data_IF_198000596970
#
_entry.id   IF_198000596970
#
_cell.length_a   1.000
_cell.length_b   1.000
_cell.length_c   1.000
_cell.angle_alpha   90.00
_cell.angle_beta   90.00
_cell.angle_gamma   90.00
#
_symmetry.space_group_name_H-M   'P 1'
#
loop_
_entity.id
_entity.type
_entity.pdbx_description
1 polymer ?
#
# COMPACT_ATOMS: atom_id res chain seq x y z
N UNK A 1 5.42 6.36 18.76
CA UNK A 1 5.18 5.27 17.39
C UNK A 1 4.12 6.21 16.66
N UNK A 2 3.42 7.68 16.53
CA UNK A 2 3.36 8.67 15.42
C UNK A 2 3.59 9.29 14.43
N UNK A 3 5.31 9.62 15.25
CA UNK A 3 6.69 10.14 14.19
C UNK A 3 7.04 9.04 13.78
N UNK A 4 7.24 7.70 14.11
CA UNK A 4 7.65 6.87 13.19
C UNK A 4 6.75 6.57 12.19
N UNK A 5 5.56 6.73 12.76
CA UNK A 5 4.65 6.21 10.93
C UNK A 5 4.53 7.15 10.40
N UNK A 6 4.98 8.20 10.59
CA UNK A 6 5.30 9.44 9.40
C UNK A 6 6.34 9.30 8.47
N UNK A 7 7.49 8.47 9.23
CA UNK A 7 8.64 8.54 8.17
C UNK A 7 8.28 7.48 6.85
N UNK A 8 7.55 6.37 7.28
CA UNK A 8 7.03 5.66 6.48
C UNK A 8 6.61 6.44 5.10
N UNK A 9 5.49 7.01 4.92
CA UNK A 9 5.23 7.51 3.63
C UNK A 9 6.22 8.72 2.98
N UNK A 10 7.04 9.25 3.64
CA UNK A 10 8.48 9.92 3.67
C UNK A 10 9.29 9.16 2.54
N UNK A 11 9.60 7.98 3.12
CA UNK A 11 10.82 7.16 2.50
C UNK A 11 9.93 6.18 1.39
N UNK A 12 8.62 5.87 1.51
CA UNK A 12 8.04 5.27 0.68
C UNK A 12 7.71 6.03 -0.69
N UNK A 13 6.61 7.36 -0.40
CA UNK A 13 6.68 7.92 -1.62
C UNK A 13 7.27 8.93 -1.78
N UNK A 14 7.77 9.84 -1.35
CA UNK A 14 8.39 10.69 -1.34
C UNK A 14 9.86 10.62 -2.19
N UNK A 15 10.63 10.00 -1.27
CA UNK A 15 12.07 9.60 -1.96
C UNK A 15 12.04 8.15 -3.24
N UNK A 16 11.20 6.90 -2.85
CA UNK A 16 11.37 5.91 -3.18
C UNK A 16 10.59 5.89 -4.82
N UNK A 17 9.29 6.59 -4.45
CA UNK A 17 8.45 6.68 -5.93
C UNK A 17 9.17 7.56 -6.90
N UNK A 18 9.34 8.70 -5.88
CA UNK A 18 10.06 10.03 -7.01
C UNK A 18 11.66 9.62 -7.83
N UNK A 19 12.11 8.73 -7.19
CA UNK A 19 13.48 8.14 -7.72
C UNK A 19 13.00 7.30 -9.00
N UNK A 20 12.04 6.39 -8.53
CA UNK A 20 11.52 5.45 -9.50
C UNK A 20 10.66 5.97 -10.79
N UNK A 21 9.96 7.19 -10.44
CA UNK A 21 9.19 8.21 -11.62
C UNK A 21 10.06 8.55 -12.06
N UNK A 22 11.27 9.00 -11.78
CA UNK A 22 12.53 9.97 -12.90
C UNK A 22 13.15 8.74 -13.10
N UNK A 23 13.20 7.39 -13.27
CA UNK A 23 14.28 6.27 -13.31
C UNK A 23 13.36 6.06 -15.21
N UNK A 24 12.19 6.29 -14.67
CA UNK A 24 11.08 5.97 -15.70
C UNK A 24 10.80 7.27 -17.01
N UNK A 25 11.12 7.97 -16.37
CA UNK A 25 11.08 9.44 -17.44
C UNK A 25 12.68 9.41 -18.47
N UNK A 26 13.69 9.42 -17.80
CA UNK A 26 15.10 9.43 -17.92
C UNK A 26 14.98 8.29 -19.13
N UNK A 27 14.70 6.75 -18.81
CA UNK A 27 14.81 5.83 -20.04
C UNK A 27 13.62 5.91 -20.65
N UNK A 28 12.91 6.69 -20.67
CA UNK A 28 11.93 7.08 -21.67
C UNK A 28 10.84 5.86 -22.46
N UNK A 29 10.44 4.84 -20.95
CA UNK A 29 9.71 3.88 -21.44
C UNK A 29 8.02 4.06 -20.89
N UNK A 30 7.43 5.22 -20.54
CA UNK A 30 6.85 5.68 -20.12
C UNK A 30 5.57 6.00 -21.15
N UNK A 31 5.82 5.97 -22.61
CA UNK A 31 4.96 6.40 -23.50
C UNK A 31 4.83 5.09 -24.63
N UNK A 32 5.21 3.91 -23.86
CA UNK A 32 5.19 2.73 -24.97
C UNK A 32 4.17 1.64 -24.75
N UNK A 33 3.22 2.23 -24.60
CA UNK A 33 2.22 1.27 -24.11
C UNK A 33 2.41 0.17 -23.45
N UNK A 34 2.97 -0.10 -22.65
CA UNK A 34 2.92 -1.10 -21.73
C UNK A 34 2.45 -0.36 -20.45
N UNK A 35 2.08 -1.30 -19.29
CA UNK A 35 1.49 -1.26 -18.33
C UNK A 35 2.52 -2.36 -17.15
N UNK A 36 2.44 -1.16 -15.83
CA UNK A 36 2.32 -1.85 -15.01
C UNK A 36 4.04 -1.99 -14.90
N UNK A 37 4.24 -3.50 -13.67
CA UNK A 37 5.57 -3.79 -13.62
C UNK A 37 6.41 -3.80 -15.34
N UNK A 38 5.56 -3.81 -16.38
CA UNK A 38 6.41 -3.96 -17.63
C UNK A 38 6.97 -2.58 -18.14
N UNK A 39 6.27 -1.66 -18.07
CA UNK A 39 6.97 -0.36 -17.62
C UNK A 39 8.69 0.25 -17.62
N UNK A 40 8.51 -0.72 -15.99
CA UNK A 40 9.32 -0.56 -15.39
C UNK A 40 10.52 -1.53 -15.35
N UNK A 41 10.43 -2.80 -16.01
CA UNK A 41 11.26 -3.74 -16.27
C UNK A 41 11.71 -2.99 -17.58
N UNK A 42 10.85 -3.06 -18.72
CA UNK A 42 11.45 -2.31 -19.98
C UNK A 42 12.58 -1.04 -19.76
N UNK A 43 12.51 -0.40 -18.60
CA UNK A 43 13.49 0.71 -18.19
C UNK A 43 14.33 0.51 -17.59
N UNK A 44 14.75 -0.65 -16.53
CA UNK A 44 15.79 -1.65 -15.55
C UNK A 44 16.09 -2.07 -17.45
N UNK A 45 16.17 -2.90 -18.01
CA UNK A 45 16.57 -3.78 -19.16
C UNK A 45 17.55 -2.51 -19.96
N UNK A 46 17.17 -1.18 -20.12
CA UNK A 46 18.26 -0.46 -20.59
C UNK A 46 19.01 -0.38 -20.03
N UNK A 47 19.50 -0.43 -18.86
CA UNK A 47 20.81 -0.07 -17.96
C UNK A 47 21.50 -1.84 -17.55
N UNK A 48 20.74 -3.04 -17.87
CA UNK A 48 21.29 -3.94 -18.02
C UNK A 48 20.84 -5.46 -18.11
N UNK A 49 20.74 -6.09 -19.29
CA UNK A 49 19.83 -7.35 -19.05
C UNK A 49 19.72 -8.33 -17.72
N UNK A 50 19.92 -8.50 -16.73
CA UNK A 50 19.95 -8.92 -15.78
C UNK A 50 18.75 -8.37 -14.68
N UNK A 51 18.92 -6.91 -14.71
CA UNK A 51 18.00 -6.37 -14.08
C UNK A 51 16.44 -6.60 -14.00
N UNK A 52 16.03 -6.87 -14.74
CA UNK A 52 14.49 -7.72 -15.17
C UNK A 52 14.33 -9.16 -14.24
N UNK A 53 15.03 -9.51 -14.02
CA UNK A 53 15.12 -10.71 -13.63
C UNK A 53 15.41 -10.80 -11.97
N UNK A 54 16.40 -9.76 -11.32
CA UNK A 54 16.42 -9.12 -10.08
C UNK A 54 15.22 -8.03 -10.01
N UNK A 55 14.71 -7.38 -10.72
CA UNK A 55 13.34 -7.00 -10.26
C UNK A 55 11.86 -8.07 -9.89
N UNK A 56 11.98 -9.00 -10.83
CA UNK A 56 10.84 -9.93 -10.65
C UNK A 56 10.87 -10.37 -9.26
N UNK A 57 12.11 -10.82 -8.80
CA UNK A 57 12.39 -11.10 -7.67
C UNK A 57 12.12 -10.07 -6.33
N UNK A 58 12.58 -9.18 -6.44
CA UNK A 58 12.32 -8.13 -5.22
C UNK A 58 10.24 -7.68 -5.66
N UNK A 59 9.88 -7.47 -6.71
CA UNK A 59 8.24 -7.59 -6.65
C UNK A 59 7.38 -8.56 -6.39
N UNK A 60 7.68 -9.97 -6.12
CA UNK A 60 7.17 -10.76 -6.13
C UNK A 60 7.64 -10.87 -4.34
N UNK A 61 8.47 -10.40 -3.88
CA UNK A 61 9.03 -10.36 -2.46
C UNK A 61 7.41 -9.05 -1.85
N UNK A 62 7.67 -8.31 -2.29
CA UNK A 62 6.67 -6.83 -2.20
C UNK A 62 5.56 -7.40 -2.34
N UNK A 63 4.93 -7.77 -3.38
CA UNK A 63 4.04 -8.14 -3.45
C UNK A 63 3.02 -9.41 -2.28
N UNK A 64 4.24 -10.48 -2.07
CA UNK A 64 4.21 -11.37 -0.84
C UNK A 64 3.73 -10.79 0.63
N UNK A 65 4.44 -9.69 0.81
CA UNK A 65 4.75 -8.78 2.03
C UNK A 65 3.10 -7.88 2.33
N UNK A 66 2.79 -7.30 1.05
CA UNK A 66 1.46 -6.30 0.70
C UNK A 66 0.33 -6.98 1.08
N UNK A 67 -0.19 -8.31 0.34
CA UNK A 67 -0.81 -9.34 0.70
C UNK A 67 -0.79 -9.66 2.18
N UNK A 68 -0.05 -9.78 2.92
CA UNK A 68 0.17 -10.40 4.44
C UNK A 68 -0.22 -9.18 5.18
N UNK A 69 0.03 -8.02 5.03
CA UNK A 69 -0.26 -6.91 5.54
C UNK A 69 -1.86 -6.41 5.38
N UNK A 70 -2.17 -6.45 4.30
CA UNK A 70 -3.40 -6.46 4.40
C UNK A 70 -3.92 -7.51 4.40
N UNK A 71 -4.16 -8.65 4.16
CA UNK A 71 -4.71 -9.40 4.86
C UNK A 71 -5.04 -9.70 6.29
N UNK A 72 -3.78 -9.37 7.10
CA UNK A 72 -3.91 -8.63 8.20
C UNK A 72 -5.01 -7.47 8.99
N UNK A 73 -4.88 -6.25 8.12
CA UNK A 73 -5.68 -5.32 8.23
C UNK A 73 -7.51 -5.98 8.06
N UNK A 74 -7.26 -6.31 6.95
CA UNK A 74 -8.90 -6.88 6.74
C UNK A 74 -9.63 -7.84 7.98
N UNK A 75 -8.69 -8.54 8.57
CA UNK A 75 -8.94 -9.30 9.27
C UNK A 75 -9.19 -8.75 10.49
N UNK A 76 -8.74 -7.64 10.99
CA UNK A 76 -8.91 -6.55 12.21
C UNK A 76 -10.06 -5.57 11.80
N UNK A 77 -10.36 -5.06 10.95
CA UNK A 77 -11.81 -4.66 10.28
C UNK A 77 -12.96 -5.99 10.18
N UNK A 78 -12.69 -6.89 9.89
CA UNK A 78 -13.65 -8.25 9.98
C UNK A 78 -13.85 -8.55 11.35
N UNK A 79 -12.99 -8.54 12.56
CA UNK A 79 -13.22 -9.12 13.52
C UNK A 79 -13.98 -7.36 14.50
N UNK A 80 -13.97 -6.37 13.75
CA UNK A 80 -14.35 -5.51 14.46
C UNK A 80 -15.74 -5.11 14.05
N UNK A 81 -16.44 -5.86 12.77
CA UNK A 81 -17.83 -5.64 12.51
C UNK A 81 -18.56 -7.51 12.72
N UNK A 82 -17.66 -8.65 12.96
CA UNK A 82 -18.41 -9.65 13.20
C UNK A 82 -17.98 -10.63 14.93
N UNK A 83 -17.17 -9.94 15.14
CA UNK A 83 -16.50 -10.25 16.32
C UNK A 83 -15.37 -10.88 16.47
N UNK A 84 -14.15 -10.92 17.40
CA UNK A 84 -13.18 -11.97 17.73
C UNK A 84 -12.85 -13.48 17.49
N UNK A 85 -14.11 -14.34 17.63
CA UNK A 85 -14.95 -15.56 17.61
C UNK A 85 -13.67 -16.69 16.70
N UNK A 86 -13.78 -17.87 17.00
CA UNK A 86 -12.32 -18.61 16.21
C UNK A 86 -13.34 -18.49 14.66
N UNK A 87 -14.61 -18.75 14.78
CA UNK A 87 -15.16 -18.84 13.71
C UNK A 87 -15.32 -17.48 12.96
N UNK A 88 -15.16 -16.71 13.40
CA UNK A 88 -15.18 -15.48 12.22
C UNK A 88 -13.83 -14.89 11.80
N UNK A 89 -12.65 -15.48 12.69
CA UNK A 89 -11.32 -15.12 12.20
C UNK A 89 -11.10 -16.46 10.95
N UNK A 90 -11.40 -17.61 10.94
CA UNK A 90 -11.21 -19.00 10.14
C UNK A 90 -12.02 -18.45 8.76
N UNK A 91 -13.44 -18.01 8.97
CA UNK A 91 -14.16 -17.51 7.65
C UNK A 91 -13.60 -16.31 7.11
N UNK A 92 -13.15 -15.42 7.27
CA UNK A 92 -12.30 -14.08 6.88
C UNK A 92 -10.72 -14.98 6.06
N UNK A 93 -10.15 -15.72 6.80
CA UNK A 93 -8.94 -16.31 6.20
C UNK A 93 -9.16 -16.91 5.38
N UNK A 94 -9.86 -18.03 5.16
CA UNK A 94 -10.42 -18.60 3.69
C UNK A 94 -11.03 -17.89 2.65
N UNK A 95 -11.63 -16.98 2.83
CA UNK A 95 -12.29 -15.90 2.15
C UNK A 95 -11.16 -15.58 1.36
N UNK A 96 -10.68 -14.93 1.91
CA UNK A 96 -9.27 -14.15 1.75
C UNK A 96 -8.58 -14.93 0.56
N UNK A 97 -7.90 -16.06 0.87
CA UNK A 97 -7.30 -16.65 0.47
C UNK A 97 -7.79 -17.06 -1.25
N UNK A 98 -9.01 -17.73 -0.72
CA UNK A 98 -9.88 -17.80 -2.07
C UNK A 98 -10.27 -16.73 -3.21
N UNK A 99 -10.08 -15.44 -2.61
CA UNK A 99 -10.59 -14.48 -3.61
C UNK A 99 -9.31 -14.04 -4.08
N UNK A 100 -8.26 -14.12 -3.15
CA UNK A 100 -7.05 -13.99 -4.49
C UNK A 100 -6.54 -14.56 -5.96
N UNK A 101 -6.87 -16.08 -6.14
CA UNK A 101 -6.68 -16.05 -7.57
C UNK A 101 -7.15 -15.38 -8.70
N UNK A 102 -8.83 -15.56 -8.59
CA UNK A 102 -9.55 -14.33 -9.18
C UNK A 102 -9.45 -13.17 -9.21
N UNK A 103 -8.77 -12.44 -8.16
CA UNK A 103 -8.45 -10.90 -8.14
C UNK A 103 -7.50 -11.24 -9.49
N UNK A 104 -6.41 -11.67 -9.32
CA UNK A 104 -5.02 -11.95 -10.12
C UNK A 104 -5.51 -12.28 -11.77
N UNK A 105 -6.66 -11.80 -11.80
CA UNK A 105 -7.21 -12.10 -13.47
C UNK A 105 -8.04 -10.96 -14.04
N UNK A 106 -7.72 -9.86 -12.90
CA UNK A 106 -8.63 -8.53 -12.99
C UNK A 106 -7.96 -7.75 -13.39
N UNK A 107 -8.06 -6.81 -14.99
CA UNK A 107 -7.62 -5.99 -15.86
C UNK A 107 -7.02 -4.89 -14.87
N UNK A 108 -6.00 -4.53 -14.78
CA UNK A 108 -5.19 -3.55 -13.81
C UNK A 108 -5.69 -2.24 -13.44
N UNK A 109 -6.05 -1.78 -15.04
CA UNK A 109 -6.77 0.12 -14.80
C UNK A 109 -8.26 -0.19 -13.44
N UNK A 110 -8.99 -1.63 -13.87
CA UNK A 110 -10.08 -1.64 -13.65
C UNK A 110 -10.09 -1.93 -11.98
N UNK A 111 -9.25 -2.64 -11.43
CA UNK A 111 -8.77 -2.98 -10.02
C UNK A 111 -8.54 -1.84 -9.23
N UNK A 112 -7.62 -0.49 -9.80
CA UNK A 112 -6.80 0.09 -9.25
C UNK A 112 -8.08 1.66 -9.35
N UNK A 113 -9.18 1.69 -10.32
CA UNK A 113 -10.09 2.69 -9.92
C UNK A 113 -10.86 1.81 -8.95
N UNK A 114 -10.97 0.45 -8.82
CA UNK A 114 -11.68 0.30 -7.81
C UNK A 114 -11.32 0.41 -5.78
N UNK A 115 -9.97 0.34 -6.23
CA UNK A 115 -9.31 0.40 -4.85
C UNK A 115 -9.07 1.60 -4.41
N UNK A 116 -8.85 2.69 -5.58
CA UNK A 116 -8.52 4.11 -5.23
C UNK A 116 -10.16 4.95 -5.30
N UNK A 117 -11.41 4.22 -5.24
CA UNK A 117 -12.17 4.94 -5.03
C UNK A 117 -13.06 4.21 -3.53
N UNK A 118 -12.89 3.21 -3.02
CA UNK A 118 -12.16 2.79 -1.93
C UNK A 118 -11.72 3.19 -0.69
N UNK A 119 -10.40 3.33 -1.29
CA UNK A 119 -9.36 4.31 -0.10
C UNK A 119 -9.95 5.86 -0.01
N UNK A 120 -10.63 6.41 -1.11
CA UNK A 120 -11.22 7.74 -1.17
C UNK A 120 -12.48 7.35 -0.09
N UNK A 121 -13.64 6.66 0.11
CA UNK A 121 -14.30 6.21 0.59
C UNK A 121 -13.75 6.37 2.08
N UNK A 122 -13.14 5.64 2.50
CA UNK A 122 -12.44 5.53 3.28
C UNK A 122 -12.09 6.65 4.43
N UNK A 123 -11.25 7.35 3.33
CA UNK A 123 -10.57 8.79 3.45
C UNK A 123 -11.32 9.76 4.36
N UNK A 124 -12.69 10.16 3.48
CA UNK A 124 -13.32 10.47 4.40
C UNK A 124 -14.29 10.86 5.78
N UNK A 125 -14.49 9.56 5.94
CA UNK A 125 -14.80 9.37 7.63
C UNK A 125 -13.76 9.50 8.38
N UNK A 126 -12.12 9.28 8.12
CA UNK A 126 -11.08 9.34 8.30
C UNK A 126 -11.05 10.46 9.24
N UNK A 127 -10.46 11.56 7.91
CA UNK A 127 -10.20 13.20 8.13
C UNK A 127 -11.08 14.15 9.08
N UNK A 128 -12.46 13.46 8.78
CA UNK A 128 -13.58 14.31 9.57
C UNK A 128 -13.38 13.80 11.27
N UNK A 129 -13.24 12.47 11.23
CA UNK A 129 -12.80 12.21 12.75
C UNK A 129 -11.50 12.71 13.43
N UNK A 130 -9.85 12.83 12.77
CA UNK A 130 -9.12 13.66 12.93
C UNK A 130 -9.44 15.21 12.96
N UNK A 131 -10.18 15.84 12.17
CA UNK A 131 -10.45 17.19 12.87
C UNK A 131 -11.20 17.47 13.78
N UNK A 132 -12.43 16.36 13.84
CA UNK A 132 -12.76 16.90 15.53
C UNK A 132 -11.84 16.61 16.53
N UNK A 133 -10.99 15.23 16.55
CA UNK A 133 -10.26 14.82 17.55
C UNK A 133 -8.78 15.87 17.55
N UNK A 134 -8.63 17.05 16.51
CA UNK A 134 -7.51 17.92 16.47
C UNK A 134 -7.09 18.25 17.80
N UNK A 135 -8.04 18.81 18.76
CA UNK A 135 -8.11 19.51 20.10
C UNK A 135 -7.25 18.69 20.72
N UNK A 136 -7.73 16.92 21.13
CA UNK A 136 -7.04 16.20 21.62
C UNK A 136 -5.17 15.60 20.86
N UNK A 137 -5.15 15.61 20.21
CA UNK A 137 -4.25 15.31 19.73
C UNK A 137 -2.91 16.33 19.83
N UNK A 138 -3.36 17.58 19.33
CA UNK A 138 -2.15 18.66 19.67
C UNK A 138 -1.65 18.73 21.36
N UNK A 139 -2.40 18.25 22.54
CA UNK A 139 -2.31 17.80 23.53
C UNK A 139 -1.11 17.20 23.53
N UNK A 140 -1.71 15.66 23.11
CA UNK A 140 -1.02 14.80 23.35
C UNK A 140 0.50 14.90 22.70
N UNK A 141 0.11 15.86 21.07
CA UNK A 141 1.69 15.68 20.66
C UNK A 141 2.52 16.56 21.18
N UNK A 142 2.07 17.76 22.48
CA UNK A 142 3.09 18.68 23.27
C UNK A 142 3.38 17.93 24.46
N UNK A 143 2.86 16.99 25.01
CA UNK A 143 2.81 16.52 26.53
C UNK A 143 3.64 15.62 25.52
N UNK A 144 4.10 14.71 24.93
CA UNK A 144 4.85 13.97 24.07
C UNK A 144 5.95 14.12 23.85
N UNK A 145 6.01 15.63 23.09
CA UNK A 145 7.44 16.61 22.76
C UNK A 145 8.36 17.55 24.14
N UNK A 146 7.26 17.41 24.99
CA UNK A 146 7.67 17.99 26.15
C UNK A 146 8.70 17.25 27.05
N UNK A 147 7.87 15.85 27.27
CA UNK A 147 9.15 14.40 27.54
C UNK A 147 10.42 13.92 27.09
N UNK A 148 9.84 14.43 25.87
CA UNK A 148 11.33 13.59 24.51
C UNK A 148 12.54 14.54 24.63
N UNK A 149 12.96 16.04 24.93
CA UNK A 149 13.33 17.17 24.88
C UNK A 149 13.17 17.63 26.78
#
# INVERSE_FOLDING_TARGET
EGLVALLEPLLGTMIVCALGGLALVVAGTWDGGLEGIAITSAAFAQVSPWFPWLLAVVVFLFAYSTLVAWGFYGLQAWGYLFGHGPRAQWTYKILYVVALPPAAAIDLGRVVGIVDSSFFLMAIPNVIALYLCAGELRRDVRDYLAKAL
#
